data_IF_415455999443
#
_entry.id   IF_415455999443
#
_cell.length_a   1.000
_cell.length_b   1.000
_cell.length_c   1.000
_cell.angle_alpha   90.00
_cell.angle_beta   90.00
_cell.angle_gamma   90.00
#
_symmetry.space_group_name_H-M   'P 1'
#
loop_
_entity.id
_entity.type
_entity.pdbx_description
1 polymer ?
#
# COMPACT_ATOMS: atom_id res chain seq x y z
N UNK A 1 -20.83 -21.27 15.54
CA UNK A 1 -19.23 -21.85 15.02
C UNK A 1 -19.38 -22.57 16.59
N UNK A 2 -19.45 -23.89 16.60
CA UNK A 2 -19.04 -24.66 18.01
C UNK A 2 -17.03 -24.71 17.58
N UNK A 3 -16.41 -23.64 18.11
CA UNK A 3 -14.96 -23.86 18.24
C UNK A 3 -14.39 -24.92 18.10
N UNK A 4 -14.02 -25.65 17.27
CA UNK A 4 -12.94 -27.21 17.40
C UNK A 4 -12.56 -27.22 19.21
N UNK A 5 -12.48 -28.29 19.74
CA UNK A 5 -11.90 -28.46 21.06
C UNK A 5 -10.44 -27.98 20.81
N UNK A 6 -10.01 -27.47 22.32
CA UNK A 6 -9.17 -27.38 22.51
C UNK A 6 -7.68 -27.77 22.03
N UNK A 7 -7.86 -29.10 21.39
CA UNK A 7 -6.48 -30.12 20.71
C UNK A 7 -6.21 -29.90 19.73
N UNK A 8 -6.18 -27.99 18.91
CA UNK A 8 -5.76 -27.63 17.46
C UNK A 8 -5.06 -26.39 17.79
N UNK A 9 -4.62 -26.18 18.82
CA UNK A 9 -3.41 -25.28 18.66
C UNK A 9 -1.99 -25.77 18.21
N UNK A 10 -1.89 -26.28 17.27
CA UNK A 10 -1.06 -26.80 16.44
C UNK A 10 -0.08 -25.98 16.53
N UNK A 11 0.93 -25.70 17.13
CA UNK A 11 2.70 -25.21 16.51
C UNK A 11 2.04 -23.71 16.85
N UNK A 12 2.50 -23.33 18.65
CA UNK A 12 3.58 -22.17 18.71
C UNK A 12 4.57 -22.71 18.55
N UNK A 13 5.16 -21.57 17.02
CA UNK A 13 6.35 -21.52 16.70
C UNK A 13 7.24 -20.84 17.56
N UNK A 14 8.16 -21.10 18.75
CA UNK A 14 8.65 -20.58 19.59
C UNK A 14 10.00 -19.93 18.68
N UNK A 15 9.96 -19.09 17.81
CA UNK A 15 11.05 -18.79 17.08
C UNK A 15 11.45 -17.16 17.31
N UNK A 16 12.84 -17.23 17.74
CA UNK A 16 13.28 -15.67 17.83
C UNK A 16 13.24 -15.43 16.58
N UNK A 17 12.84 -13.97 15.36
CA UNK A 17 13.51 -14.19 14.40
C UNK A 17 15.06 -13.18 14.31
N UNK A 18 15.76 -13.94 13.53
CA UNK A 18 16.89 -13.09 13.34
C UNK A 18 17.21 -12.11 12.79
N UNK A 19 16.15 -11.75 11.87
CA UNK A 19 16.23 -10.63 11.45
C UNK A 19 15.22 -9.96 12.17
N UNK A 20 15.68 -8.55 12.94
CA UNK A 20 14.56 -8.04 13.55
C UNK A 20 13.63 -6.74 12.14
N UNK A 21 12.35 -6.84 12.76
CA UNK A 21 11.73 -5.69 12.02
C UNK A 21 10.20 -6.85 11.80
N UNK A 22 9.16 -6.37 12.14
CA UNK A 22 7.79 -6.79 12.38
C UNK A 22 7.62 -7.49 10.82
N UNK A 23 7.89 -7.04 9.63
CA UNK A 23 7.72 -7.25 8.24
C UNK A 23 8.67 -8.67 7.89
N UNK A 24 9.80 -9.14 8.65
CA UNK A 24 10.54 -10.21 8.91
C UNK A 24 9.64 -11.45 9.57
N UNK A 25 8.77 -11.30 10.65
CA UNK A 25 8.48 -12.18 11.63
C UNK A 25 7.29 -12.68 10.59
N UNK A 26 6.25 -11.65 10.31
CA UNK A 26 5.35 -12.25 9.28
C UNK A 26 6.05 -13.04 8.20
N UNK A 27 6.73 -12.24 7.45
CA UNK A 27 7.31 -13.29 6.13
C UNK A 27 7.43 -14.71 6.63
N UNK A 28 8.21 -14.76 7.62
CA UNK A 28 8.55 -16.14 8.39
C UNK A 28 7.13 -16.98 8.58
N UNK A 29 6.42 -16.30 9.13
CA UNK A 29 5.00 -16.91 9.26
C UNK A 29 4.42 -17.39 8.54
N UNK A 30 4.43 -16.18 7.38
CA UNK A 30 3.21 -16.89 6.16
C UNK A 30 3.55 -17.75 5.36
N UNK A 31 5.08 -18.35 5.58
CA UNK A 31 5.80 -19.34 4.79
C UNK A 31 5.56 -20.50 5.78
N UNK A 32 5.68 -20.59 7.06
CA UNK A 32 5.99 -21.93 7.74
C UNK A 32 4.50 -22.36 8.03
N UNK A 33 3.72 -21.50 8.66
CA UNK A 33 2.51 -21.44 8.70
C UNK A 33 1.26 -21.85 7.74
N UNK A 34 0.48 -23.03 7.69
CA UNK A 34 -0.33 -23.38 6.64
C UNK A 34 -1.56 -23.62 7.49
N UNK A 35 -2.55 -22.56 7.36
CA UNK A 35 -4.01 -22.78 7.75
C UNK A 35 -5.09 -22.02 6.68
N UNK A 36 -6.42 -22.36 6.66
CA UNK A 36 -6.87 -21.42 6.10
C UNK A 36 -7.53 -20.56 6.41
N UNK A 37 -7.42 -19.52 7.49
CA UNK A 37 -7.65 -18.47 8.04
C UNK A 37 -6.18 -18.20 8.33
N UNK A 38 -5.98 -16.91 8.54
CA UNK A 38 -4.76 -16.35 9.42
C UNK A 38 -5.28 -15.13 10.19
N UNK A 39 -5.17 -14.96 11.37
CA UNK A 39 -5.19 -13.37 11.84
C UNK A 39 -4.17 -13.50 12.31
N UNK A 40 -3.86 -11.31 12.48
CA UNK A 40 -2.54 -11.06 12.64
C UNK A 40 -3.13 -10.00 13.91
N UNK A 41 -2.26 -10.37 14.92
CA UNK A 41 -2.58 -9.03 16.03
C UNK A 41 -1.13 -8.41 16.76
N UNK A 42 -1.52 -7.29 17.08
CA UNK A 42 -0.30 -6.88 17.85
C UNK A 42 -0.47 -7.43 19.03
N UNK A 43 1.05 -7.73 20.44
CA UNK A 43 0.90 -8.29 21.03
C UNK A 43 1.01 -7.25 22.32
N UNK A 44 0.95 -6.18 22.60
CA UNK A 44 0.40 -5.05 23.35
C UNK A 44 -0.90 -4.91 23.97
N UNK A 45 -1.84 -5.77 23.69
CA UNK A 45 -2.66 -5.90 24.66
C UNK A 45 -4.00 -4.73 24.42
N UNK A 46 -3.90 -4.64 22.93
CA UNK A 46 -4.63 -2.72 22.51
C UNK A 46 -5.66 -3.60 21.42
N UNK A 47 -5.70 -4.71 21.14
CA UNK A 47 -6.73 -5.53 20.54
C UNK A 47 -7.53 -6.51 21.02
N UNK A 48 -8.97 -6.24 21.29
CA UNK A 48 -9.61 -7.34 22.29
C UNK A 48 -9.72 -8.49 21.04
N UNK A 49 -9.41 -9.78 21.73
CA UNK A 49 -9.23 -11.10 21.14
C UNK A 49 -10.99 -11.63 21.03
N UNK A 50 -11.68 -10.98 21.34
CA UNK A 50 -13.71 -11.39 21.58
C UNK A 50 -14.16 -10.87 19.93
N UNK A 51 -13.23 -9.94 19.34
CA UNK A 51 -14.06 -9.56 17.92
C UNK A 51 -12.41 -10.78 16.63
N UNK A 52 -11.82 -11.51 16.82
CA UNK A 52 -11.52 -12.67 16.34
C UNK A 52 -12.19 -13.71 15.76
N UNK A 53 -13.39 -13.88 16.49
CA UNK A 53 -14.59 -14.86 15.63
C UNK A 53 -15.32 -14.09 14.43
N UNK A 54 -15.77 -12.96 14.48
CA UNK A 54 -16.17 -12.20 13.41
C UNK A 54 -15.31 -11.72 12.37
N UNK A 55 -13.88 -12.02 12.60
CA UNK A 55 -12.78 -11.34 11.46
C UNK A 55 -12.62 -12.78 10.61
N UNK A 56 -12.88 -14.00 11.28
CA UNK A 56 -12.64 -15.43 11.08
C UNK A 56 -13.79 -15.76 9.98
N UNK A 57 -15.25 -14.99 10.67
CA UNK A 57 -16.62 -15.14 9.88
C UNK A 57 -16.44 -14.68 8.42
N UNK A 58 -15.85 -13.10 8.45
CA UNK A 58 -15.93 -12.26 7.01
C UNK A 58 -15.06 -12.97 6.26
N UNK A 59 -13.90 -13.87 6.78
CA UNK A 59 -12.77 -14.98 5.64
C UNK A 59 -13.62 -15.69 4.90
N UNK A 60 -14.28 -16.59 6.24
CA UNK A 60 -15.18 -17.92 5.74
C UNK A 60 -16.15 -17.76 5.26
N UNK A 61 -17.02 -17.20 5.51
CA UNK A 61 -18.56 -16.95 5.04
C UNK A 61 -19.03 -15.70 4.12
N UNK A 62 -17.92 -14.62 4.07
CA UNK A 62 -18.40 -13.44 3.32
C UNK A 62 -17.24 -13.29 2.28
N UNK A 63 -16.30 -14.59 2.21
CA UNK A 63 -15.30 -14.57 0.83
C UNK A 63 -14.74 -13.61 0.81
N UNK A 64 -14.34 -13.24 2.27
CA UNK A 64 -13.11 -12.26 2.45
C UNK A 64 -11.43 -12.37 2.04
N UNK A 65 -10.68 -11.51 1.50
CA UNK A 65 -9.38 -12.01 1.32
C UNK A 65 -8.63 -11.52 2.73
N UNK A 66 -8.94 -9.92 2.47
CA UNK A 66 -8.37 -9.41 3.80
C UNK A 66 -9.35 -9.06 4.36
N UNK A 67 -9.46 -9.09 5.91
CA UNK A 67 -10.55 -8.37 7.02
C UNK A 67 -9.72 -7.22 7.82
N UNK A 68 -10.22 -6.26 7.89
CA UNK A 68 -9.34 -4.96 8.38
C UNK A 68 -10.31 -4.38 9.97
N UNK A 69 -9.60 -4.73 10.98
CA UNK A 69 -9.89 -4.41 12.12
C UNK A 69 -9.92 -2.94 12.16
N UNK A 70 -11.22 -2.65 11.69
CA UNK A 70 -11.67 -0.59 11.75
C UNK A 70 -11.94 0.12 13.34
N UNK A 71 -10.48 0.45 14.15
CA UNK A 71 -10.49 1.31 14.84
C UNK A 71 -11.27 2.67 14.88
N UNK A 72 -10.73 3.17 13.90
CA UNK A 72 -11.17 4.60 13.72
C UNK A 72 -13.02 4.98 13.96
N UNK A 73 -13.38 3.95 13.29
CA UNK A 73 -15.25 3.86 13.37
C UNK A 73 -15.77 4.00 15.06
N UNK A 74 -14.70 3.11 15.79
CA UNK A 74 -14.80 3.20 17.59
C UNK A 74 -14.60 3.88 18.22
N UNK A 75 -14.35 4.25 19.29
CA UNK A 75 -14.02 5.01 20.50
C UNK A 75 -12.56 5.76 20.23
N UNK A 76 -11.72 5.20 19.53
CA UNK A 76 -10.31 5.98 19.50
C UNK A 76 -9.96 6.84 19.34
N UNK A 77 -11.00 8.05 18.42
CA UNK A 77 -11.13 9.56 18.29
C UNK A 77 -10.90 10.10 19.97
N UNK A 78 -12.01 9.40 20.72
CA UNK A 78 -12.30 10.03 22.06
C UNK A 78 -11.23 9.48 22.94
N UNK A 79 -10.57 8.83 23.16
CA UNK A 79 -9.08 8.36 23.76
C UNK A 79 -7.92 8.74 22.81
N UNK A 80 -7.42 9.24 21.99
CA UNK A 80 -6.55 9.51 20.73
C UNK A 80 -6.73 10.67 20.93
N UNK A 81 -6.43 12.15 21.03
CA UNK A 81 -6.04 13.30 21.16
C UNK A 81 -4.81 13.57 20.36
N UNK A 82 -4.49 12.94 19.70
CA UNK A 82 -3.40 13.49 18.70
C UNK A 82 -3.03 14.01 16.95
N UNK A 83 -3.67 15.21 17.20
CA UNK A 83 -4.02 15.97 15.68
C UNK A 83 -3.59 15.53 14.93
N UNK A 84 -2.49 15.62 14.57
CA UNK A 84 -1.29 15.77 13.90
C UNK A 84 -0.63 13.96 12.96
N UNK A 85 -1.17 13.20 13.87
CA UNK A 85 -1.21 11.78 13.50
C UNK A 85 -2.00 11.22 12.90
N UNK A 86 -3.42 11.54 13.18
CA UNK A 86 -4.44 11.88 12.41
C UNK A 86 -4.34 12.05 11.07
N UNK A 87 -3.99 13.15 11.00
CA UNK A 87 -3.72 14.07 9.97
C UNK A 87 -3.30 13.02 8.47
N UNK A 88 -1.64 12.84 8.72
CA UNK A 88 -1.12 11.71 8.21
C UNK A 88 -1.64 10.63 7.48
N UNK A 89 -2.07 9.78 8.62
CA UNK A 89 -3.07 8.78 8.24
C UNK A 89 -4.22 8.69 7.47
N UNK A 90 -4.83 10.06 7.91
CA UNK A 90 -5.73 10.14 6.36
C UNK A 90 -5.55 10.56 5.58
N UNK A 91 -4.54 11.76 5.14
CA UNK A 91 -4.41 11.83 3.87
C UNK A 91 -3.69 10.68 3.11
N UNK A 92 -2.61 9.56 3.91
CA UNK A 92 -2.64 8.42 3.13
C UNK A 92 -3.77 7.71 2.47
N UNK A 93 -4.64 7.30 3.97
CA UNK A 93 -6.19 6.64 3.35
C UNK A 93 -6.44 7.14 2.49
N UNK A 94 -6.55 8.61 2.53
CA UNK A 94 -7.44 8.70 1.25
C UNK A 94 -6.83 8.84 -0.32
N UNK A 95 -5.49 9.21 0.12
CA UNK A 95 -4.99 8.58 -1.17
C UNK A 95 -4.86 7.03 -1.54
N UNK A 96 -4.74 6.26 -1.18
CA UNK A 96 -5.31 4.71 -1.16
C UNK A 96 -6.51 4.60 -2.11
N UNK A 97 -7.76 5.19 -0.99
CA UNK A 97 -8.42 5.21 -1.52
C UNK A 97 -9.34 5.77 -2.79
N UNK A 98 -8.67 6.97 -3.23
CA UNK A 98 -8.82 7.20 -4.53
C UNK A 98 -8.07 6.82 -5.67
N UNK A 99 -6.69 6.50 -5.09
CA UNK A 99 -5.84 5.45 -6.40
C UNK A 99 -6.63 4.64 -6.38
N UNK A 100 -7.30 3.63 -5.66
CA UNK A 100 -7.36 2.61 -5.72
C UNK A 100 -8.92 2.17 -6.22
N UNK A 101 -9.72 3.29 -5.68
CA UNK A 101 -11.18 3.33 -5.72
C UNK A 101 -11.83 2.43 -4.53
N UNK A 102 -11.08 2.35 -3.77
CA UNK A 102 -11.77 1.24 -2.40
C UNK A 102 -12.10 2.28 -1.56
N UNK A 103 -12.41 1.85 0.00
CA UNK A 103 -13.26 1.86 0.83
C UNK A 103 -12.40 1.69 2.60
N UNK A 104 -11.07 1.29 2.19
CA UNK A 104 -10.51 0.84 3.37
C UNK A 104 -10.53 1.92 4.77
N UNK A 105 -11.09 1.95 5.93
CA UNK A 105 -11.63 2.66 6.84
C UNK A 105 -10.10 2.66 7.84
N UNK A 106 -9.27 1.77 8.05
CA UNK A 106 -8.63 1.72 8.73
C UNK A 106 -6.76 1.25 7.89
N UNK A 107 -6.17 2.00 7.95
CA UNK A 107 -4.65 1.32 6.94
C UNK A 107 -3.89 1.08 7.70
N UNK A 108 -3.74 1.14 9.16
CA UNK A 108 -2.69 1.36 9.65
C UNK A 108 -2.70 0.24 10.65
N UNK A 109 -3.95 -0.14 11.15
CA UNK A 109 -4.18 -1.41 11.95
C UNK A 109 -3.45 -2.17 11.65
N UNK A 110 -3.16 -2.93 12.62
CA UNK A 110 -2.21 -3.93 13.48
C UNK A 110 -3.08 -5.44 13.24
N UNK A 111 -4.39 -5.15 13.51
CA UNK A 111 -5.53 -6.54 13.96
C UNK A 111 -6.07 -6.75 12.45
N UNK A 112 -5.52 -8.06 11.40
CA UNK A 112 -6.07 -8.33 10.47
C UNK A 112 -6.28 -9.83 10.02
N UNK A 113 -7.42 -10.22 9.69
CA UNK A 113 -7.11 -11.63 9.32
C UNK A 113 -7.18 -11.39 7.23
N UNK A 114 -6.37 -12.85 7.25
CA UNK A 114 -6.37 -13.30 5.79
C UNK A 114 -6.95 -14.68 5.46
N UNK A 115 -7.39 -14.43 4.41
CA UNK A 115 -7.58 -15.72 3.40
C UNK A 115 -6.07 -16.76 3.10
N UNK A 116 -6.34 -17.99 3.25
CA UNK A 116 -5.08 -18.61 1.99
C UNK A 116 -4.68 -18.08 0.83
N UNK A 117 -5.51 -18.16 0.44
CA UNK A 117 -4.87 -17.34 -1.10
C UNK A 117 -4.15 -15.56 -0.94
N UNK A 118 -4.43 -14.97 0.07
CA UNK A 118 -3.99 -13.70 0.32
C UNK A 118 -2.35 -13.77 0.68
N UNK A 119 -2.42 -14.74 1.86
CA UNK A 119 -1.20 -15.32 2.65
C UNK A 119 -0.52 -16.10 1.33
N UNK A 120 -0.42 -16.75 0.77
CA UNK A 120 0.47 -17.71 -0.15
C UNK A 120 0.57 -16.55 -1.41
N UNK A 121 -0.09 -16.09 -1.54
CA UNK A 121 0.69 -14.64 -2.68
C UNK A 121 0.90 -13.23 -2.51
N UNK A 122 1.09 -13.23 -1.03
CA UNK A 122 1.17 -12.02 -0.94
C UNK A 122 3.21 -12.03 -0.57
N UNK A 123 3.60 -10.92 -1.84
CA UNK A 123 5.29 -11.01 -1.31
C UNK A 123 5.51 -9.87 -0.77
N UNK A 124 5.70 -9.98 0.73
CA UNK A 124 6.15 -9.25 1.87
C UNK A 124 7.60 -8.83 1.74
N UNK A 125 7.75 -7.86 1.40
CA UNK A 125 8.46 -6.91 0.89
C UNK A 125 9.08 -5.51 2.02
N UNK A 126 8.32 -5.05 2.78
CA UNK A 126 8.77 -4.35 4.35
C UNK A 126 9.35 -5.20 5.10
N UNK A 127 10.19 -4.49 5.90
CA UNK A 127 11.01 -4.88 6.86
C UNK A 127 10.36 -4.39 8.33
N UNK A 128 9.65 -3.07 8.31
CA UNK A 128 9.01 -2.40 9.16
C UNK A 128 7.50 -2.23 9.30
N UNK A 129 7.05 -1.24 9.96
CA UNK A 129 5.27 -0.91 10.36
C UNK A 129 4.97 -0.61 9.23
N UNK A 130 5.62 -0.22 8.02
CA UNK A 130 4.73 0.09 6.83
C UNK A 130 4.60 -1.22 6.11
N UNK A 131 4.19 -2.52 6.57
CA UNK A 131 3.69 -3.74 6.21
C UNK A 131 2.09 -3.73 6.20
N UNK A 132 1.28 -3.05 6.68
CA UNK A 132 0.04 -2.95 7.23
C UNK A 132 -0.15 -1.96 5.90
N UNK A 133 -0.05 -0.76 5.45
CA UNK A 133 -0.08 -0.26 3.96
C UNK A 133 0.19 -0.71 3.10
N UNK A 134 1.08 -1.58 3.15
CA UNK A 134 1.75 -2.98 2.32
C UNK A 134 0.55 -3.69 1.68
N UNK A 135 0.09 -4.30 2.72
CA UNK A 135 -0.94 -5.42 2.93
C UNK A 135 -2.23 -4.91 1.88
N UNK A 136 -2.42 -3.50 2.19
CA UNK A 136 -3.81 -2.88 1.95
C UNK A 136 -3.36 -2.34 0.67
N UNK A 137 -2.59 -2.03 0.24
CA UNK A 137 -2.26 -1.77 -0.94
C UNK A 137 -2.25 -3.07 -2.26
N UNK A 138 -1.78 -4.10 -1.39
CA UNK A 138 -1.50 -5.49 -2.31
C UNK A 138 -3.34 -5.75 -2.57
N UNK A 139 -3.86 -6.27 -1.60
CA UNK A 139 -5.55 -6.49 -1.89
C UNK A 139 -6.08 -5.55 -2.53
N UNK A 140 -5.94 -4.30 -2.63
CA UNK A 140 -6.87 -3.47 -3.57
C UNK A 140 -6.04 -3.16 -4.80
N UNK A 141 -4.90 -3.40 -5.22
CA UNK A 141 -4.27 -3.69 -6.09
C UNK A 141 -4.38 -5.00 -7.46
N UNK A 142 -4.29 -6.09 -6.14
CA UNK A 142 -5.03 -7.39 -6.98
C UNK A 142 -6.33 -7.64 -7.28
N UNK A 143 -7.34 -6.54 -6.61
CA UNK A 143 -8.52 -6.71 -6.72
C UNK A 143 -9.28 -7.82 -5.71
N UNK A 144 -8.63 -8.80 -4.81
CA UNK A 144 -8.81 -8.94 -3.56
C UNK A 144 -9.93 -8.45 -2.74
N UNK A 145 -10.50 -9.22 -2.18
CA UNK A 145 -12.14 -8.63 -1.66
C UNK A 145 -11.52 -8.07 -0.28
N UNK A 146 -11.82 -6.83 0.25
CA UNK A 146 -11.21 -6.79 1.31
C UNK A 146 -12.76 -6.22 2.38
N UNK A 147 -12.85 -6.46 3.47
CA UNK A 147 -14.03 -6.15 4.35
C UNK A 147 -13.35 -5.53 5.74
N UNK A 148 -14.43 -4.69 6.05
CA UNK A 148 -13.99 -3.87 7.38
C UNK A 148 -14.52 -4.32 8.73
N UNK A 149 -14.35 -4.92 9.82
CA UNK A 149 -14.77 -5.14 11.24
C UNK A 149 -14.35 -4.04 11.82
N UNK A 150 -15.51 -3.24 12.49
CA UNK A 150 -15.39 -2.64 13.54
C UNK A 150 -15.30 -3.34 14.87
N UNK A 151 -13.81 -2.89 15.53
CA UNK A 151 -13.24 -3.03 16.43
C UNK A 151 -13.05 -2.10 17.72
N UNK A 152 -13.27 -2.45 18.94
CA UNK A 152 -12.90 -1.91 20.09
C UNK A 152 -11.43 -1.32 20.16
N UNK A 153 -10.85 -0.72 20.82
CA UNK A 153 -9.38 0.42 20.86
C UNK A 153 -9.88 0.17 22.13
N UNK A 154 -8.04 -0.34 23.01
CA UNK A 154 -7.99 -0.48 24.20
C UNK A 154 -6.50 0.80 24.09
N UNK A 155 -6.57 1.58 25.26
CA UNK A 155 -5.64 2.50 25.24
C UNK A 155 -4.08 1.83 26.40
N UNK A 156 -3.16 1.82 25.63
CA UNK A 156 -1.87 0.98 26.36
C UNK A 156 -1.27 1.40 27.24
N UNK A 157 -1.16 0.38 28.01
CA UNK A 157 -0.79 0.92 29.29
C UNK A 157 0.67 1.87 29.57
N UNK A 158 -0.06 2.66 30.83
CA UNK A 158 0.98 3.65 30.94
C UNK A 158 2.49 3.38 30.68
N UNK A 159 3.27 4.45 30.15
CA UNK A 159 4.24 4.50 30.10
C UNK A 159 4.72 3.82 28.49
N UNK A 160 4.02 4.19 27.47
CA UNK A 160 4.70 3.55 26.27
C UNK A 160 4.54 5.06 25.60
N UNK A 161 6.13 5.69 24.85
CA UNK A 161 5.73 7.16 24.89
C UNK A 161 6.46 6.54 23.12
N UNK A 162 5.45 7.58 22.21
CA UNK A 162 5.58 7.54 20.79
C UNK A 162 6.79 8.69 20.39
N UNK A 163 7.77 7.58 19.55
CA UNK A 163 8.95 8.80 19.34
C UNK A 163 8.50 9.29 18.22
N UNK A 164 7.52 10.48 17.89
CA UNK A 164 6.95 10.50 16.30
C UNK A 164 7.54 11.93 16.10
N UNK A 165 7.93 12.96 15.30
CA UNK A 165 8.52 14.19 14.94
C UNK A 165 7.90 14.31 13.55
N UNK A 166 7.07 15.57 14.06
CA UNK A 166 6.09 16.12 13.23
C UNK A 166 6.69 16.71 11.65
N UNK A 167 7.28 17.25 11.47
CA UNK A 167 8.11 17.80 10.64
C UNK A 167 8.52 16.26 9.44
N UNK A 168 9.61 15.55 10.30
CA UNK A 168 10.12 14.82 9.62
C UNK A 168 8.72 13.48 9.15
N UNK A 169 7.75 13.43 9.84
CA UNK A 169 6.93 12.56 9.19
C UNK A 169 6.00 12.78 8.08
N UNK A 170 5.70 14.43 8.27
CA UNK A 170 5.02 14.63 7.38
C UNK A 170 5.85 14.76 5.49
N UNK A 171 6.74 15.27 5.50
CA UNK A 171 7.76 14.66 4.43
C UNK A 171 7.89 13.23 3.99
N UNK A 172 7.56 12.38 4.68
CA UNK A 172 7.27 11.32 5.22
C UNK A 172 6.18 10.67 4.08
N UNK A 173 5.40 11.11 4.40
CA UNK A 173 3.50 11.09 4.01
C UNK A 173 4.00 11.11 2.97
N UNK A 174 4.68 12.53 1.86
CA UNK A 174 4.37 12.90 1.32
C UNK A 174 5.06 12.18 -0.12
N UNK A 175 6.67 11.59 0.40
CA UNK A 175 7.20 10.72 -0.28
C UNK A 175 6.17 9.58 -0.26
N UNK A 176 5.78 8.66 0.56
CA UNK A 176 4.97 7.85 0.33
C UNK A 176 3.44 8.34 -0.30
N UNK A 177 3.42 9.04 -0.77
CA UNK A 177 2.03 9.56 -2.05
C UNK A 177 3.21 9.50 -3.09
N UNK A 178 4.16 9.74 -3.50
CA UNK A 178 4.73 10.08 -4.57
C UNK A 178 5.32 8.87 -5.34
N UNK A 179 5.95 7.85 -4.07
CA UNK A 179 5.71 6.47 -4.66
C UNK A 179 4.99 5.61 -4.60
N UNK A 180 3.87 5.74 -4.18
CA UNK A 180 2.05 4.80 -4.48
C UNK A 180 1.78 5.25 -5.53
N UNK A 181 2.17 6.79 -6.55
CA UNK A 181 1.39 7.16 -7.35
C UNK A 181 2.53 6.54 -8.83
N UNK A 182 3.69 7.15 -8.56
CA UNK A 182 5.00 5.99 -9.25
C UNK A 182 4.68 4.76 -9.23
N UNK A 183 4.50 4.00 -8.35
CA UNK A 183 4.44 2.73 -8.52
C UNK A 183 3.58 1.98 -9.10
N UNK A 184 2.41 2.76 -8.98
CA UNK A 184 0.97 2.11 -8.71
C UNK A 184 0.02 3.02 -10.29
N UNK A 185 -0.03 3.98 -10.46
CA UNK A 185 -0.16 4.91 -11.92
C UNK A 185 1.17 5.27 -12.73
N UNK A 186 1.75 4.54 -13.10
CA UNK A 186 2.94 4.57 -13.05
C UNK A 186 2.87 5.92 -15.02
N UNK A 187 1.46 5.57 -15.45
CA UNK A 187 1.64 5.95 -16.22
C UNK A 187 1.04 7.47 -16.78
N UNK A 188 0.10 7.66 -16.09
CA UNK A 188 -0.09 9.12 -14.95
C UNK A 188 0.78 9.95 -14.56
N UNK A 189 1.33 9.17 -13.50
CA UNK A 189 2.68 9.75 -13.13
C UNK A 189 3.79 10.33 -14.55
N UNK A 190 4.02 9.66 -15.14
CA UNK A 190 5.50 10.01 -15.90
C UNK A 190 4.88 10.78 -17.51
N UNK A 191 3.65 10.76 -17.77
CA UNK A 191 2.72 11.83 -18.54
C UNK A 191 2.76 12.73 -17.84
N UNK A 192 2.34 13.49 -16.84
CA UNK A 192 2.15 14.37 -16.39
C UNK A 192 3.61 14.94 -15.77
N UNK A 193 4.49 14.51 -15.55
CA UNK A 193 5.80 14.82 -16.01
C UNK A 193 6.76 15.47 -17.44
N UNK A 194 6.04 14.63 -17.95
CA UNK A 194 6.23 14.73 -19.39
C UNK A 194 4.98 15.61 -20.04
N UNK A 195 4.39 16.04 -19.87
CA UNK A 195 3.59 17.25 -20.31
C UNK A 195 3.75 18.71 -19.78
N UNK A 196 4.17 18.50 -18.53
CA UNK A 196 4.54 20.06 -17.85
C UNK A 196 6.31 20.04 -18.43
N UNK A 197 6.89 19.54 -18.77
CA UNK A 197 8.18 19.68 -19.51
C UNK A 197 8.23 19.88 -20.64
N UNK A 198 7.10 19.08 -21.62
CA UNK A 198 6.96 20.00 -22.38
C UNK A 198 6.41 21.00 -23.11
N UNK A 199 5.43 21.62 -22.07
CA UNK A 199 4.52 22.45 -21.60
C UNK A 199 5.74 23.69 -21.61
N UNK A 200 6.81 23.88 -20.63
CA UNK A 200 8.21 24.11 -20.35
C UNK A 200 8.63 25.09 -21.66
N UNK A 201 9.12 23.66 -22.45
CA UNK A 201 10.05 23.75 -23.50
C UNK A 201 9.18 24.51 -24.17
N UNK A 202 8.10 24.75 -24.96
CA UNK A 202 6.90 25.22 -25.46
C UNK A 202 7.14 26.86 -25.14
N UNK A 203 6.72 26.87 -24.13
CA UNK A 203 6.60 28.58 -23.60
C UNK A 203 7.89 29.03 -23.34
N UNK A 204 8.70 28.53 -23.64
CA UNK A 204 10.40 29.32 -23.88
C UNK A 204 10.94 28.76 -25.62
N UNK A 205 10.22 28.39 -25.77
CA UNK A 205 10.66 28.40 -27.69
C UNK A 205 9.76 29.02 -28.55
N UNK A 206 8.42 29.82 -27.79
CA UNK A 206 7.75 30.87 -28.37
C UNK A 206 8.37 32.02 -28.81
N UNK A 207 9.45 32.84 -27.37
CA UNK A 207 10.20 33.68 -27.67
C UNK A 207 10.99 33.88 -29.16
N UNK A 208 11.95 32.25 -28.88
CA UNK A 208 13.01 32.32 -29.93
C UNK A 208 12.15 32.30 -31.59
N UNK A 209 10.78 31.81 -31.15
CA UNK A 209 10.60 31.34 -33.01
C UNK A 209 9.83 33.07 -33.32
N UNK A 210 9.32 33.77 -32.32
CA UNK A 210 8.67 34.89 -32.87
C UNK A 210 9.97 35.97 -32.90
N UNK A 211 11.26 35.86 -32.50
CA UNK A 211 12.63 36.56 -32.73
C UNK A 211 12.93 36.21 -34.59
N UNK A 212 12.59 34.60 -34.52
CA UNK A 212 13.25 34.20 -35.32
C UNK A 212 11.82 34.95 -37.08
N UNK A 213 11.14 35.03 -36.48
CA UNK A 213 9.74 35.45 -37.95
C UNK A 213 10.29 36.96 -38.25
N UNK A 214 10.29 37.48 -37.15
CA UNK A 214 10.95 39.07 -37.34
C UNK A 214 12.41 39.48 -37.92
N UNK A 215 13.45 38.70 -37.43
CA UNK A 215 13.96 39.14 -37.75
C UNK A 215 15.23 38.60 -39.01
N UNK A 216 14.94 37.51 -39.02
CA UNK A 216 15.60 35.79 -39.70
C UNK A 216 16.78 35.17 -39.59
N UNK A 217 16.69 36.08 -37.97
CA UNK A 217 18.38 35.23 -37.30
C UNK A 217 17.96 34.83 -35.44
N UNK A 218 18.50 33.40 -35.26
CA UNK A 218 18.72 33.23 -34.02
C UNK A 218 19.12 34.07 -32.77
N UNK A 219 18.78 34.56 -32.26
CA UNK A 219 19.63 35.98 -31.65
C UNK A 219 19.86 34.54 -30.37
N UNK A 220 18.69 33.77 -29.77
CA UNK A 220 19.05 33.23 -28.47
C UNK A 220 19.44 31.43 -29.01
N UNK A 221 20.25 31.20 -29.73
CA UNK A 221 20.80 29.70 -29.91
C UNK A 221 20.78 29.22 -29.00
N UNK A 222 21.65 29.63 -27.29
CA UNK A 222 21.30 28.86 -26.28
C UNK A 222 19.82 28.03 -25.63
N UNK A 223 19.46 28.80 -25.83
CA UNK A 223 17.90 28.91 -25.31
C UNK A 223 17.02 28.03 -26.24
N UNK A 224 17.37 27.95 -27.68
CA UNK A 224 16.60 27.00 -28.69
C UNK A 224 17.20 25.80 -28.55
N UNK A 225 18.50 25.15 -27.94
CA UNK A 225 19.14 24.28 -27.29
C UNK A 225 18.75 23.52 -26.48
N UNK A 226 18.57 24.04 -25.17
CA UNK A 226 18.12 23.71 -23.97
C UNK A 226 16.31 23.44 -24.52
N UNK A 227 15.81 24.68 -25.06
CA UNK A 227 13.96 23.74 -25.50
C UNK A 227 14.19 22.71 -26.23
N UNK A 228 15.12 22.27 -27.06
CA UNK A 228 15.21 21.25 -27.44
C UNK A 228 15.33 20.11 -26.63
N UNK A 229 16.94 19.85 -26.03
CA UNK A 229 16.95 18.70 -24.56
C UNK A 229 15.80 18.73 -23.57
N UNK A 230 15.37 19.82 -23.29
CA UNK A 230 13.57 19.90 -22.93
C UNK A 230 12.88 18.61 -23.05
N UNK A 231 12.62 19.40 -24.44
CA UNK A 231 11.88 18.18 -25.24
C UNK A 231 11.87 16.63 -25.32
N UNK A 232 12.61 16.58 -25.45
CA UNK A 232 13.49 15.00 -25.44
C UNK A 232 13.62 14.32 -23.99
N UNK A 233 13.98 15.35 -23.49
CA UNK A 233 13.50 14.70 -22.16
C UNK A 233 11.84 14.40 -21.89
N UNK A 234 11.44 15.24 -22.32
CA UNK A 234 9.64 14.74 -22.22
C UNK A 234 9.17 14.16 -22.76
N UNK A 235 10.03 13.60 -23.69
CA UNK A 235 9.48 12.73 -24.74
C UNK A 235 9.89 10.88 -24.16
N UNK A 236 11.16 11.27 -23.43
CA UNK A 236 11.43 9.87 -22.73
C UNK A 236 11.24 9.95 -21.38
N UNK A 237 10.53 10.88 -20.56
CA UNK A 237 9.47 10.22 -19.33
C UNK A 237 7.91 9.91 -19.75
N UNK A 238 7.38 10.26 -21.39
CA UNK A 238 6.53 9.83 -21.63
C UNK A 238 6.73 8.24 -22.11
N UNK A 239 7.59 8.06 -22.54
CA UNK A 239 8.25 6.45 -23.16
C UNK A 239 7.93 5.24 -21.75
N UNK A 240 8.73 5.86 -20.89
CA UNK A 240 8.99 5.38 -19.30
C UNK A 240 7.83 4.95 -18.75
N UNK A 241 6.49 6.05 -18.78
CA UNK A 241 5.45 5.78 -18.07
C UNK A 241 4.70 5.03 -19.02
N UNK A 242 4.70 4.48 -20.44
CA UNK A 242 4.12 3.87 -21.22
C UNK A 242 5.08 2.34 -20.79
N UNK A 243 6.22 2.27 -20.84
CA UNK A 243 7.02 0.90 -20.30
C UNK A 243 6.61 0.21 -18.99
N UNK A 244 6.55 1.06 -18.48
CA UNK A 244 6.25 0.77 -17.02
C UNK A 244 5.07 0.46 -16.70
N UNK A 245 3.91 1.30 -17.09
CA UNK A 245 2.53 0.46 -17.35
C UNK A 245 2.54 -0.48 -17.85
N UNK A 246 2.89 -0.90 -19.09
CA UNK A 246 2.84 -2.36 -19.70
C UNK A 246 3.77 -3.30 -18.95
N UNK A 247 4.90 -3.54 -18.47
CA UNK A 247 5.42 -4.24 -16.63
C UNK A 247 4.32 -4.10 -15.77
N UNK A 248 3.67 -3.48 -15.75
CA UNK A 248 2.28 -3.43 -14.63
C UNK A 248 1.04 -4.57 -15.05
N UNK A 249 1.14 -4.20 -16.35
CA UNK A 249 -0.47 -4.82 -16.56
C UNK A 249 0.20 -6.55 -16.88
N UNK A 250 1.16 -7.02 -16.94
CA UNK A 250 2.24 -7.94 -17.20
C UNK A 250 2.15 -8.56 -15.50
N UNK A 251 2.69 -7.60 -14.83
CA UNK A 251 2.52 -8.34 -13.47
C UNK A 251 0.95 -8.15 -12.66
N UNK A 252 0.40 -7.70 -13.22
CA UNK A 252 -0.85 -8.46 -12.88
C UNK A 252 -1.40 -9.68 -13.07
N UNK A 253 -1.34 -10.13 -14.48
CA UNK A 253 -1.60 -11.19 -14.99
C UNK A 253 -0.56 -12.33 -14.71
N UNK A 254 0.67 -12.14 -14.30
CA UNK A 254 1.11 -13.24 -13.60
C UNK A 254 0.66 -13.32 -12.22
N UNK A 255 0.26 -12.70 -11.47
CA UNK A 255 -0.45 -12.82 -10.28
C UNK A 255 -1.81 -13.64 -10.08
N UNK A 256 -2.77 -13.69 -11.19
CA UNK A 256 -4.11 -13.73 -11.50
C UNK A 256 -2.96 -15.86 -11.98
N UNK A 257 -2.52 -16.04 -12.56
CA UNK A 257 -1.90 -17.19 -12.66
C UNK A 257 -1.22 -17.74 -12.03
N UNK A 258 -0.61 -17.47 -10.44
CA UNK A 258 -0.10 -17.83 -9.54
C UNK A 258 -1.47 -18.12 -8.07
N UNK A 259 -2.52 -17.30 -8.10
CA UNK A 259 -3.82 -17.40 -7.95
C UNK A 259 -4.42 -18.60 -8.36
N UNK A 260 -4.38 -18.87 -9.31
CA UNK A 260 -5.27 -20.13 -9.64
C UNK A 260 -4.32 -21.48 -9.78
N UNK A 261 -2.57 -21.61 -9.32
CA UNK A 261 -2.13 -22.42 -8.67
C UNK A 261 -2.01 -22.77 -7.34
N UNK A 262 -2.41 -21.88 -6.30
CA UNK A 262 -2.95 -21.52 -5.19
C UNK A 262 -4.17 -22.16 -5.00
N UNK A 263 -4.91 -22.13 -5.75
CA UNK A 263 -6.46 -22.92 -5.73
C UNK A 263 -6.27 -24.21 -5.68
N UNK A 264 -5.83 -24.09 -6.59
CA UNK A 264 -5.30 -25.72 -6.75
C UNK A 264 -4.61 -26.92 -6.36
N UNK A 265 -3.86 -26.13 -5.18
CA UNK A 265 -2.68 -26.47 -4.25
C UNK A 265 -3.45 -26.43 -2.91
N UNK A 266 -4.22 -25.58 -2.71
CA UNK A 266 -5.13 -25.97 -1.57
C UNK A 266 -6.69 -27.16 -1.78
N UNK A 267 -6.81 -27.17 -2.89
CA UNK A 267 -7.99 -28.39 -3.40
C UNK A 267 -7.32 -29.74 -3.20
N UNK A 268 -5.88 -29.73 -3.43
CA UNK A 268 -5.53 -31.07 -3.28
C UNK A 268 -5.04 -31.28 -2.04
N UNK A 269 -4.89 -30.10 -1.48
CA UNK A 269 -4.29 -30.42 0.17
C UNK A 269 -5.62 -31.08 0.90
N UNK A 270 -6.67 -30.98 0.53
CA UNK A 270 -8.05 -31.19 1.29
C UNK A 270 -8.07 -32.58 0.55
#
# INVERSE_FOLDING_TARGET
LQLAPEEKITAMIPGKEYKQGKGNVIRRMFREIDAEVYIMVDGDDTYPAECAPEMVDAVINKNADMVVGDRLSSTYFQENKRPFHNFGNSIVRWSINNLFKTSIKDIMTGYRAFSYEFVKTYPVMSKGFEIETEMSIHAVDRNMQVENVIIEYRDRPDGSESKLNTYSDGIKVLLTIVKLYKNYKPFGFFTAISLVLALCSILFFIPVLSAYFKTGVVDRFPTLIVCGFVMVMAILFFAVGVLLSTLRSQDKRDFEYKLIQVDHMKKTSK
#
